data_IF_618758333469
#
_entry.id   IF_618758333469
#
_cell.length_a   1.000
_cell.length_b   1.000
_cell.length_c   1.000
_cell.angle_alpha   90.00
_cell.angle_beta   90.00
_cell.angle_gamma   90.00
#
_symmetry.space_group_name_H-M   'P 1'
#
loop_
_entity.id
_entity.type
_entity.pdbx_description
1 polymer ?
#
# COMPACT_ATOMS: atom_id res chain seq x y z
N UNK A 1 21.34 -12.07 -6.77
CA UNK A 1 21.12 -12.66 -5.55
C UNK A 1 19.67 -11.96 -5.73
N UNK A 2 18.51 -12.85 -5.28
CA UNK A 2 16.75 -12.23 -5.55
C UNK A 2 16.37 -12.10 -4.05
N UNK A 3 17.02 -13.04 -3.35
CA UNK A 3 16.23 -12.50 -1.90
C UNK A 3 17.52 -11.80 -0.83
N UNK A 4 16.95 -10.62 0.20
CA UNK A 4 17.25 -9.65 0.92
C UNK A 4 17.93 -11.17 1.89
N UNK A 5 19.67 -10.53 2.33
CA UNK A 5 20.08 -11.26 3.26
C UNK A 5 19.33 -11.03 4.67
N UNK A 6 19.63 -12.14 5.27
CA UNK A 6 19.05 -11.68 6.29
C UNK A 6 20.45 -12.50 7.46
N UNK A 7 20.37 -11.11 8.34
CA UNK A 7 22.03 -11.05 9.42
C UNK A 7 21.68 -11.11 11.21
N UNK A 8 21.91 -12.19 11.41
CA UNK A 8 21.87 -12.30 12.98
C UNK A 8 22.80 -11.55 13.66
N UNK A 9 22.61 -10.62 13.83
CA UNK A 9 23.59 -9.26 14.46
C UNK A 9 24.13 -9.71 16.20
N UNK A 10 22.90 -10.94 16.57
CA UNK A 10 23.04 -11.19 17.94
C UNK A 10 24.65 -12.27 17.72
N UNK A 11 24.39 -12.99 16.98
CA UNK A 11 25.65 -13.97 16.85
C UNK A 11 27.09 -13.40 15.99
N UNK A 12 26.79 -12.45 15.26
CA UNK A 12 27.73 -11.65 15.05
C UNK A 12 28.90 -11.14 16.36
N UNK A 13 27.90 -10.42 17.08
CA UNK A 13 28.55 -10.18 18.48
C UNK A 13 29.39 -11.42 19.64
N UNK A 14 28.29 -12.56 19.45
CA UNK A 14 28.99 -13.75 20.43
C UNK A 14 30.16 -14.05 19.53
N UNK A 15 30.23 -14.47 18.04
CA UNK A 15 31.60 -14.71 17.33
C UNK A 15 32.89 -13.46 17.68
N UNK A 16 32.37 -12.46 18.12
CA UNK A 16 32.86 -11.24 18.12
C UNK A 16 33.88 -11.70 19.89
N UNK A 17 33.20 -12.44 20.80
CA UNK A 17 33.30 -12.60 22.00
C UNK A 17 32.52 -11.74 22.77
N UNK A 18 31.52 -10.94 22.22
CA UNK A 18 30.92 -10.05 23.18
C UNK A 18 30.18 -11.05 24.62
N UNK A 19 29.70 -10.52 25.63
CA UNK A 19 28.86 -11.71 26.11
C UNK A 19 27.30 -10.91 26.07
N UNK A 20 26.42 -11.56 25.66
CA UNK A 20 24.99 -11.00 25.16
C UNK A 20 23.78 -11.35 26.07
N UNK A 21 24.18 -12.49 26.93
CA UNK A 21 23.26 -12.33 28.24
C UNK A 21 23.58 -11.84 28.96
N UNK A 22 22.91 -12.13 30.39
CA UNK A 22 23.11 -11.79 31.53
C UNK A 22 23.53 -13.04 32.32
N UNK A 23 23.52 -13.86 31.95
CA UNK A 23 24.29 -15.38 32.26
C UNK A 23 26.11 -14.71 32.15
N UNK A 24 26.19 -14.86 30.95
CA UNK A 24 27.64 -14.13 30.62
C UNK A 24 28.05 -13.30 30.68
N UNK A 25 27.32 -12.41 30.59
CA UNK A 25 28.39 -11.17 31.41
C UNK A 25 27.99 -11.02 32.62
N UNK A 26 27.39 -11.75 33.47
CA UNK A 26 27.60 -11.90 35.41
C UNK A 26 28.80 -12.60 35.37
N UNK A 27 29.27 -14.08 34.38
CA UNK A 27 30.00 -14.66 34.46
C UNK A 27 31.48 -13.62 34.09
N UNK A 28 31.50 -13.14 33.33
CA UNK A 28 32.44 -12.48 33.13
C UNK A 28 33.35 -11.18 34.06
N UNK A 29 31.86 -10.21 34.56
CA UNK A 29 32.13 -9.48 35.96
C UNK A 29 32.48 -9.79 36.91
N UNK A 30 32.33 -11.57 37.13
CA UNK A 30 32.47 -12.66 38.49
C UNK A 30 33.75 -12.37 38.95
N UNK A 31 34.51 -13.01 37.06
CA UNK A 31 35.88 -13.26 36.71
C UNK A 31 36.94 -11.89 37.28
N UNK A 32 36.24 -11.01 36.85
CA UNK A 32 36.81 -9.53 37.01
C UNK A 32 36.89 -9.51 38.85
N UNK A 33 35.79 -9.30 39.10
CA UNK A 33 35.56 -9.32 40.74
C UNK A 33 36.71 -10.00 41.50
N UNK A 34 36.51 -11.15 41.17
CA UNK A 34 37.42 -12.25 41.83
C UNK A 34 39.04 -12.28 41.61
N UNK A 35 39.30 -11.41 40.21
CA UNK A 35 41.21 -11.11 40.22
C UNK A 35 41.34 -9.92 41.18
N UNK A 36 39.99 -8.95 41.63
CA UNK A 36 40.54 -7.54 42.02
C UNK A 36 40.85 -7.83 43.78
N UNK A 37 39.66 -9.45 44.22
CA UNK A 37 40.10 -9.74 45.35
C UNK A 37 39.56 -8.45 46.14
N UNK A 38 38.79 -7.61 46.21
CA UNK A 38 37.99 -6.45 47.12
C UNK A 38 36.85 -7.23 47.43
N UNK A 39 35.93 -7.71 46.86
CA UNK A 39 34.86 -8.30 47.18
C UNK A 39 34.44 -9.87 47.73
N UNK A 40 34.25 -10.03 49.06
CA UNK A 40 34.20 -11.54 49.08
C UNK A 40 33.13 -12.45 49.20
N UNK A 41 32.21 -11.81 49.55
CA UNK A 41 30.54 -11.99 48.88
C UNK A 41 29.95 -11.74 48.01
N UNK A 42 30.32 -12.91 47.15
CA UNK A 42 29.97 -12.88 45.79
C UNK A 42 28.54 -14.07 45.64
N UNK A 43 27.32 -14.02 47.15
CA UNK A 43 26.30 -15.32 47.26
C UNK A 43 25.23 -14.93 46.56
N UNK A 44 24.62 -15.70 45.87
CA UNK A 44 23.10 -15.21 45.13
C UNK A 44 22.48 -15.13 46.28
N UNK A 45 22.40 -14.88 47.43
CA UNK A 45 21.30 -14.01 48.31
C UNK A 45 21.68 -13.09 49.10
N UNK A 46 22.88 -12.12 48.47
CA UNK A 46 23.53 -10.92 48.91
C UNK A 46 22.95 -9.68 48.53
N UNK A 47 22.54 -9.18 49.00
CA UNK A 47 21.37 -7.99 48.48
C UNK A 47 22.54 -7.46 47.72
N UNK A 48 23.35 -7.17 48.29
CA UNK A 48 24.69 -6.10 47.97
C UNK A 48 25.35 -6.48 46.40
N UNK A 49 25.65 -8.03 46.66
CA UNK A 49 25.85 -8.83 44.96
C UNK A 49 24.64 -8.80 44.00
N UNK A 50 23.72 -8.54 44.47
CA UNK A 50 22.01 -8.94 43.90
C UNK A 50 22.23 -7.07 42.75
N UNK A 51 22.23 -6.07 43.76
CA UNK A 51 22.47 -4.82 43.11
C UNK A 51 23.75 -4.70 42.49
N UNK A 52 24.56 -4.96 42.73
CA UNK A 52 25.68 -4.51 41.40
C UNK A 52 25.61 -5.61 40.07
N UNK A 53 25.61 -6.98 40.38
CA UNK A 53 24.92 -7.65 39.20
C UNK A 53 24.04 -6.73 38.68
N UNK A 54 22.88 -6.30 39.16
CA UNK A 54 21.74 -5.47 38.48
C UNK A 54 22.55 -4.15 37.45
N UNK A 55 22.85 -3.59 38.40
CA UNK A 55 23.73 -2.41 37.73
C UNK A 55 24.47 -2.57 36.49
N UNK A 56 25.44 -3.82 36.55
CA UNK A 56 26.06 -4.19 35.60
C UNK A 56 26.10 -4.74 34.33
N UNK A 57 24.44 -5.48 34.99
CA UNK A 57 23.87 -6.25 33.52
C UNK A 57 23.17 -5.38 32.82
N UNK A 58 22.24 -5.03 33.49
CA UNK A 58 21.23 -4.17 32.88
C UNK A 58 21.44 -3.09 31.93
N UNK A 59 22.85 -1.69 31.77
CA UNK A 59 23.06 -0.96 31.16
C UNK A 59 24.03 -1.94 30.22
N UNK A 60 24.34 -3.13 30.34
CA UNK A 60 25.20 -3.86 29.08
C UNK A 60 24.48 -4.55 28.21
N UNK A 61 23.15 -4.73 28.62
CA UNK A 61 21.94 -5.71 27.59
C UNK A 61 21.05 -4.72 27.12
N UNK A 62 21.26 -3.29 27.97
CA UNK A 62 21.02 -2.21 26.57
C UNK A 62 21.40 -1.94 25.59
N UNK A 63 22.76 -1.32 26.02
CA UNK A 63 23.87 -1.19 25.11
C UNK A 63 24.31 -2.25 23.56
N UNK A 64 24.19 -3.37 24.11
CA UNK A 64 23.61 -4.52 23.06
C UNK A 64 22.83 -4.88 22.24
N UNK A 65 21.39 -4.22 22.63
CA UNK A 65 20.23 -4.20 22.29
C UNK A 65 20.17 -3.02 21.16
N UNK A 66 20.86 -2.03 21.35
CA UNK A 66 21.23 -0.68 21.05
C UNK A 66 22.22 -1.02 19.47
N UNK A 67 22.86 -1.66 20.02
CA UNK A 67 24.38 -1.66 18.89
C UNK A 67 23.90 -2.73 17.86
N UNK A 68 22.82 -3.47 18.48
CA UNK A 68 22.24 -4.67 17.22
C UNK A 68 20.73 -3.99 16.68
N UNK A 69 20.10 -3.34 17.08
CA UNK A 69 18.75 -3.03 16.60
C UNK A 69 18.79 -1.46 16.10
N UNK A 70 20.01 -0.67 16.44
CA UNK A 70 20.43 0.77 15.91
C UNK A 70 21.39 0.80 14.90
N UNK A 71 22.41 0.75 15.63
CA UNK A 71 23.97 0.83 14.68
C UNK A 71 23.95 -0.21 13.64
N UNK A 72 23.95 -1.69 14.24
CA UNK A 72 24.58 -2.70 12.93
C UNK A 72 23.49 -3.06 11.88
N UNK A 73 22.47 -2.62 12.51
CA UNK A 73 20.82 -2.72 11.85
C UNK A 73 21.08 -1.61 10.75
N UNK A 74 21.81 -0.45 10.85
CA UNK A 74 21.46 0.87 9.95
C UNK A 74 22.81 0.77 9.52
N UNK A 75 23.60 0.01 9.27
CA UNK A 75 25.16 -0.27 8.66
C UNK A 75 24.82 -0.87 7.28
N UNK A 76 23.96 -1.59 6.98
CA UNK A 76 24.21 -1.98 5.29
C UNK A 76 22.64 -1.33 4.95
N UNK A 77 22.66 -0.91 3.71
CA UNK A 77 21.77 -1.00 2.73
C UNK A 77 20.55 -1.85 2.86
N UNK A 78 20.38 -2.83 2.96
CA UNK A 78 20.04 -4.41 2.72
C UNK A 78 19.23 -4.23 4.27
N UNK A 79 19.53 -3.44 5.23
CA UNK A 79 18.71 -3.42 6.67
C UNK A 79 18.41 -2.43 7.44
N UNK A 80 19.00 -1.18 6.57
CA UNK A 80 18.91 0.53 7.26
C UNK A 80 16.90 0.37 7.00
N UNK A 81 16.95 1.22 8.22
CA UNK A 81 15.94 1.66 7.77
C UNK A 81 15.47 3.41 8.56
N UNK A 82 14.23 4.32 7.90
CA UNK A 82 14.45 5.41 8.09
C UNK A 82 15.35 6.39 7.62
N UNK A 83 15.48 7.25 8.80
CA UNK A 83 16.51 8.43 8.26
C UNK A 83 17.93 7.48 8.12
N UNK A 84 18.18 6.67 8.34
CA UNK A 84 19.54 5.72 7.93
C UNK A 84 19.78 5.31 6.67
N UNK A 85 18.67 5.06 6.11
CA UNK A 85 18.02 4.46 5.12
C UNK A 85 18.21 6.10 4.33
N UNK A 86 17.74 7.15 4.84
CA UNK A 86 17.77 8.65 3.97
C UNK A 86 18.86 8.67 3.73
N UNK A 87 19.94 8.61 4.56
CA UNK A 87 21.24 8.79 4.34
C UNK A 87 22.03 7.86 3.29
N UNK A 88 21.77 6.76 2.87
CA UNK A 88 22.04 5.83 2.23
C UNK A 88 21.21 6.21 0.33
N UNK A 89 20.61 6.40 0.65
CA UNK A 89 19.60 7.05 -0.43
C UNK A 89 19.74 8.33 -1.01
N UNK A 90 20.59 9.38 0.12
CA UNK A 90 21.27 10.21 -0.62
C UNK A 90 22.85 10.36 -1.14
N UNK A 91 23.29 9.66 -0.91
CA UNK A 91 24.36 8.91 -1.15
C UNK A 91 24.57 7.98 -2.67
N UNK A 92 23.27 8.02 -2.93
CA UNK A 92 23.16 7.61 -4.38
C UNK A 92 22.14 8.32 -5.20
N UNK A 93 21.86 10.02 -4.67
CA UNK A 93 21.13 10.69 -5.52
C UNK A 93 19.97 10.35 -5.53
N UNK A 94 18.94 10.03 -4.68
CA UNK A 94 17.50 9.57 -4.72
C UNK A 94 17.24 10.10 -3.48
N UNK A 95 15.73 10.73 -2.98
CA UNK A 95 15.36 10.71 -2.13
C UNK A 95 13.84 10.83 -2.10
N UNK A 96 13.26 9.91 -0.63
CA UNK A 96 12.52 9.02 -0.65
C UNK A 96 10.87 10.34 -1.07
N UNK A 97 10.06 9.12 -1.66
CA UNK A 97 9.12 9.72 -2.34
C UNK A 97 7.85 10.22 -0.77
N UNK A 98 7.68 11.43 -1.33
CA UNK A 98 6.43 12.48 -0.06
C UNK A 98 5.03 11.49 -0.63
N UNK A 99 4.25 11.26 0.76
CA UNK A 99 2.89 10.86 0.14
C UNK A 99 1.89 12.03 -0.77
N UNK A 100 1.11 11.85 -1.22
CA UNK A 100 0.37 12.74 -2.24
C UNK A 100 -1.20 12.53 -2.64
N UNK A 101 -1.82 13.34 -2.63
CA UNK A 101 -3.12 13.35 -2.61
C UNK A 101 -4.08 13.24 -3.69
N UNK A 102 -4.68 12.28 -4.33
CA UNK A 102 -5.40 12.14 -4.97
C UNK A 102 -6.20 13.11 -5.48
N UNK A 103 -6.24 13.08 -6.67
CA UNK A 103 -6.94 14.45 -7.82
C UNK A 103 -7.37 13.75 -8.59
N UNK A 104 -9.39 14.80 -8.77
CA UNK A 104 -9.80 14.01 -9.96
C UNK A 104 -11.01 14.75 -10.14
N UNK A 105 -12.01 14.51 -11.30
CA UNK A 105 -12.85 15.24 -11.18
C UNK A 105 -14.11 14.22 -10.66
N UNK A 106 -15.27 15.09 -9.76
CA UNK A 106 -16.55 14.33 -9.54
C UNK A 106 -17.80 15.17 -10.53
N UNK A 107 -18.70 14.06 -10.57
CA UNK A 107 -19.70 14.63 -11.51
C UNK A 107 -20.95 15.11 -10.53
N UNK A 108 -21.40 16.16 -10.50
CA UNK A 108 -22.49 16.65 -9.96
C UNK A 108 -23.62 16.88 -11.10
N UNK A 109 -24.81 16.41 -10.56
CA UNK A 109 -25.85 16.51 -11.17
C UNK A 109 -27.04 17.55 -10.86
N UNK A 110 -27.59 18.41 -11.26
CA UNK A 110 -28.42 19.54 -11.23
C UNK A 110 -30.23 18.87 -10.82
N UNK A 111 -30.47 19.33 -9.94
CA UNK A 111 -32.30 19.02 -9.85
C UNK A 111 -32.75 19.55 -11.06
N UNK A 112 -32.31 20.83 -11.27
CA UNK A 112 -32.85 21.09 -12.68
C UNK A 112 -31.98 21.55 -13.98
N UNK A 113 -31.81 21.34 -15.02
CA UNK A 113 -31.25 21.54 -16.14
C UNK A 113 -30.81 22.97 -16.62
N UNK A 114 -32.20 23.41 -16.56
CA UNK A 114 -32.50 24.78 -17.25
C UNK A 114 -31.77 26.49 -16.15
N UNK A 115 -31.08 26.09 -14.88
CA UNK A 115 -31.13 26.76 -13.65
C UNK A 115 -29.34 26.68 -14.20
N UNK A 116 -28.56 27.59 -14.28
CA UNK A 116 -26.93 27.64 -14.20
C UNK A 116 -26.99 27.61 -12.50
N UNK A 117 -25.83 26.32 -12.41
CA UNK A 117 -25.49 26.03 -10.60
C UNK A 117 -24.06 26.33 -10.60
N UNK A 118 -23.51 26.84 -9.23
CA UNK A 118 -22.08 27.23 -8.70
C UNK A 118 -22.01 26.35 -7.74
N UNK A 119 -20.87 25.63 -8.10
CA UNK A 119 -20.18 24.47 -7.24
C UNK A 119 -18.94 25.70 -6.19
N UNK A 120 -18.94 25.90 -5.11
CA UNK A 120 -18.15 26.88 -4.57
C UNK A 120 -17.05 25.36 -4.39
N UNK A 121 -15.95 26.42 -4.21
CA UNK A 121 -14.40 25.80 -3.82
C UNK A 121 -14.68 25.75 -2.46
N UNK A 122 -13.97 24.23 -1.77
CA UNK A 122 -14.10 24.20 -0.66
C UNK A 122 -15.31 23.70 -0.26
N UNK A 123 -16.35 22.70 -1.31
CA UNK A 123 -17.39 21.60 -1.06
C UNK A 123 -16.74 20.58 -1.30
N UNK A 124 -16.89 19.76 -0.18
CA UNK A 124 -16.64 18.86 0.42
C UNK A 124 -17.90 17.37 -0.20
N UNK A 125 -17.55 16.32 -0.42
CA UNK A 125 -17.81 14.84 -1.41
C UNK A 125 -17.30 14.07 -0.27
N UNK A 126 -18.21 12.67 0.22
CA UNK A 126 -17.18 11.85 0.65
C UNK A 126 -18.03 10.62 0.47
N UNK A 127 -17.10 9.48 1.50
CA UNK A 127 -17.71 8.01 1.46
C UNK A 127 -18.92 7.55 1.40
N UNK A 128 -19.38 6.90 2.57
CA UNK A 128 -20.09 6.15 3.67
C UNK A 128 -18.79 5.38 4.23
N UNK A 129 -18.99 5.03 5.56
CA UNK A 129 -18.01 4.75 6.33
C UNK A 129 -17.58 3.22 5.83
N UNK A 130 -16.59 3.08 5.44
CA UNK A 130 -15.38 1.89 4.73
C UNK A 130 -14.23 1.57 6.01
N UNK A 131 -14.94 0.03 7.18
CA UNK A 131 -13.77 0.04 7.86
C UNK A 131 -14.37 0.97 8.94
N UNK A 132 -14.93 1.64 9.22
CA UNK A 132 -15.61 3.03 10.00
C UNK A 132 -14.31 3.85 9.82
N UNK A 133 -13.86 4.05 8.17
CA UNK A 133 -13.19 5.08 8.15
C UNK A 133 -14.29 6.21 6.98
N UNK A 134 -14.40 7.63 6.84
CA UNK A 134 -14.54 8.41 5.85
C UNK A 134 -13.64 8.84 5.24
N UNK A 135 -13.75 8.53 3.68
CA UNK A 135 -12.97 9.38 3.06
C UNK A 135 -13.69 10.31 2.61
N UNK A 136 -12.90 11.43 2.11
CA UNK A 136 -13.42 12.89 1.39
C UNK A 136 -12.26 13.50 0.56
N UNK A 137 -13.27 14.19 -0.56
CA UNK A 137 -12.35 14.66 -1.66
C UNK A 137 -12.86 16.57 -1.64
N UNK A 138 -12.66 17.49 -1.71
CA UNK A 138 -12.63 18.91 -1.59
C UNK A 138 -12.51 19.48 -3.17
N UNK A 139 -13.48 20.03 -3.62
CA UNK A 139 -13.64 21.10 -4.69
C UNK A 139 -12.07 21.89 -4.85
N UNK A 140 -11.68 21.96 -5.74
CA UNK A 140 -10.56 22.84 -5.49
C UNK A 140 -10.55 24.03 -6.21
N UNK A 141 -11.52 24.40 -7.26
CA UNK A 141 -11.87 25.73 -7.32
C UNK A 141 -12.99 26.24 -7.68
N UNK A 142 -13.97 26.95 -7.65
CA UNK A 142 -15.42 27.91 -7.92
C UNK A 142 -15.64 27.50 -9.60
N UNK A 143 -16.50 26.11 -9.60
CA UNK A 143 -16.48 25.85 -10.91
C UNK A 143 -18.45 25.72 -11.12
N UNK A 144 -18.73 26.68 -12.12
CA UNK A 144 -20.37 26.94 -12.50
C UNK A 144 -20.34 25.82 -13.77
N UNK A 145 -21.87 25.02 -13.44
CA UNK A 145 -22.54 24.11 -14.35
C UNK A 145 -23.74 25.18 -15.40
N UNK A 146 -23.38 25.24 -16.58
CA UNK A 146 -24.28 26.35 -16.96
C UNK A 146 -25.42 25.37 -17.38
N UNK A 147 -26.64 26.25 -17.35
CA UNK A 147 -28.12 26.25 -17.99
C UNK A 147 -27.67 25.42 -19.30
N UNK A 148 -29.06 24.48 -18.87
CA UNK A 148 -28.96 23.72 -20.41
C UNK A 148 -28.43 22.07 -20.63
N UNK A 149 -27.27 22.32 -19.22
CA UNK A 149 -26.84 21.17 -19.29
C UNK A 149 -27.35 20.45 -17.76
N UNK A 150 -27.43 18.77 -17.85
CA UNK A 150 -27.86 18.11 -17.09
C UNK A 150 -26.79 18.07 -15.87
N UNK A 151 -25.70 18.08 -16.00
CA UNK A 151 -24.83 18.06 -15.05
C UNK A 151 -23.25 18.24 -15.28
N UNK A 152 -22.13 18.28 -14.55
CA UNK A 152 -21.20 18.77 -14.86
C UNK A 152 -19.90 18.24 -14.35
N UNK A 153 -18.42 17.91 -14.80
CA UNK A 153 -17.41 17.99 -14.10
C UNK A 153 -16.67 19.12 -12.93
N UNK A 154 -16.43 18.87 -11.73
CA UNK A 154 -16.04 19.48 -11.00
C UNK A 154 -14.56 18.93 -10.68
N UNK A 155 -13.50 19.66 -10.67
CA UNK A 155 -12.25 19.46 -9.96
C UNK A 155 -12.17 19.26 -8.56
N UNK A 156 -11.46 18.18 -8.27
CA UNK A 156 -11.31 18.21 -7.02
C UNK A 156 -10.11 17.34 -6.45
N UNK A 157 -9.63 17.11 -5.29
CA UNK A 157 -8.52 16.99 -4.52
C UNK A 157 -8.97 16.39 -3.13
N UNK A 158 -8.35 15.49 -2.93
CA UNK A 158 -8.49 14.30 -1.54
C UNK A 158 -8.16 15.05 -0.53
N UNK A 159 -9.04 15.05 0.66
CA UNK A 159 -8.65 16.16 2.22
C UNK A 159 -7.04 15.31 2.58
N UNK A 160 -6.80 14.36 2.69
CA UNK A 160 -5.96 13.56 2.94
C UNK A 160 -5.10 13.25 1.33
N UNK A 161 -3.83 13.08 2.02
CA UNK A 161 -2.80 11.98 1.21
C UNK A 161 -2.99 10.62 1.46
N UNK A 162 -2.28 9.76 0.73
CA UNK A 162 -2.19 8.46 0.67
C UNK A 162 -3.08 7.31 -0.25
N UNK A 163 -2.45 6.61 -0.45
CA UNK A 163 -2.87 5.19 -1.70
C UNK A 163 -5.02 5.04 -1.66
N UNK A 164 -5.24 5.33 0.22
CA UNK A 164 -5.99 5.18 0.26
C UNK A 164 -7.57 6.05 -0.27
N UNK A 165 -6.97 6.87 -0.75
CA UNK A 165 -8.01 7.75 -1.45
C UNK A 165 -8.18 7.18 -3.04
N UNK A 166 -7.75 6.77 -3.55
CA UNK A 166 -7.78 5.94 -5.08
C UNK A 166 -8.79 4.69 -4.87
N UNK A 167 -10.38 5.90 -4.79
CA UNK A 167 -11.57 4.88 -4.49
C UNK A 167 -12.27 4.59 -6.26
N UNK A 168 -12.58 3.28 -6.10
CA UNK A 168 -13.26 2.68 -7.44
C UNK A 168 -15.03 3.92 -7.58
N UNK A 169 -15.09 3.62 -8.79
CA UNK A 169 -16.52 4.66 -8.99
C UNK A 169 -17.52 4.05 -8.26
N UNK A 170 -17.98 5.33 -7.44
CA UNK A 170 -19.46 5.43 -6.74
C UNK A 170 -18.77 5.36 -5.57
N UNK A 171 -17.85 5.33 -4.94
CA UNK A 171 -17.63 5.50 -3.74
C UNK A 171 -17.76 7.01 -3.08
N UNK A 172 -17.22 7.48 -3.94
CA UNK A 172 -17.23 9.35 -3.44
C UNK A 172 -18.78 9.32 -3.65
N UNK A 173 -19.87 9.61 -3.15
CA UNK A 173 -21.21 10.16 -3.27
C UNK A 173 -21.94 10.56 -2.66
N UNK A 174 -21.64 11.15 -1.09
CA UNK A 174 -22.22 12.00 -0.02
C UNK A 174 -21.73 13.74 -0.04
N UNK A 175 -22.87 14.55 -0.61
CA UNK A 175 -22.69 16.07 0.28
C UNK A 175 -23.25 15.77 1.51
N UNK A 176 -22.28 15.91 2.42
CA UNK A 176 -22.40 16.18 4.12
C UNK A 176 -22.82 17.87 4.33
N UNK A 177 -22.88 18.69 3.46
CA UNK A 177 -23.77 20.23 3.32
C UNK A 177 -24.09 19.89 2.08
N UNK A 178 -25.70 20.18 1.73
CA UNK A 178 -26.19 19.70 0.45
C UNK A 178 -25.55 21.81 -0.41
N UNK A 179 -25.40 21.46 -1.71
CA UNK A 179 -25.13 22.78 -2.42
C UNK A 179 -26.65 22.42 -3.45
N UNK A 180 -27.17 23.88 -2.68
CA UNK A 180 -28.17 24.07 -3.21
C UNK A 180 -28.42 24.37 -5.27
N UNK A 181 -29.27 23.42 -5.58
CA UNK A 181 -29.83 23.08 -6.84
C UNK A 181 -28.55 21.91 -7.53
N UNK A 182 -28.33 21.41 -6.46
CA UNK A 182 -27.73 20.30 -6.79
C UNK A 182 -28.35 18.61 -6.43
N UNK A 183 -28.52 17.82 -7.02
CA UNK A 183 -29.23 16.38 -6.47
C UNK A 183 -28.01 15.19 -6.26
N UNK A 184 -27.38 15.59 -6.39
CA UNK A 184 -26.52 14.53 -6.47
C UNK A 184 -24.70 14.19 -7.00
N UNK A 185 -23.86 14.39 -6.33
CA UNK A 185 -22.69 14.54 -6.74
C UNK A 185 -21.96 12.54 -6.91
N UNK A 186 -21.21 12.17 -7.60
CA UNK A 186 -20.48 10.76 -7.69
C UNK A 186 -19.39 10.93 -8.44
N UNK A 187 -18.34 10.16 -8.13
CA UNK A 187 -17.04 9.74 -8.92
C UNK A 187 -17.59 8.33 -10.24
N UNK A 188 -17.08 9.10 -11.27
CA UNK A 188 -17.19 8.32 -12.18
C UNK A 188 -16.27 7.50 -13.06
N UNK A 189 -16.17 6.35 -13.67
CA UNK A 189 -14.94 5.92 -14.08
C UNK A 189 -13.93 7.11 -14.94
N UNK A 190 -12.55 7.02 -14.83
CA UNK A 190 -11.86 7.86 -15.35
C UNK A 190 -12.03 8.95 -13.94
N UNK A 191 -12.42 9.26 -13.24
CA UNK A 191 -12.26 10.40 -12.21
C UNK A 191 -10.99 10.47 -11.98
N UNK A 192 -10.31 9.95 -11.44
CA UNK A 192 -8.98 9.84 -10.43
C UNK A 192 -7.69 10.12 -11.91
N UNK A 193 -7.48 11.42 -11.85
CA UNK A 193 -6.75 12.36 -13.23
C UNK A 193 -5.03 12.17 -12.16
N UNK A 194 -5.32 12.22 -10.74
CA UNK A 194 -4.09 11.84 -10.16
C UNK A 194 -3.98 10.98 -9.40
N UNK A 195 -3.15 9.69 -9.35
CA UNK A 195 -3.60 9.18 -7.85
C UNK A 195 -2.63 9.37 -6.78
N UNK A 196 -3.61 9.26 -5.59
CA UNK A 196 -2.87 9.76 -4.31
C UNK A 196 -1.96 8.03 -4.21
N UNK A 197 -0.58 8.81 -3.14
CA UNK A 197 0.20 7.74 -2.93
C UNK A 197 0.40 7.61 -1.70
N UNK A 198 0.91 6.73 -1.18
CA UNK A 198 1.31 6.67 0.25
C UNK A 198 2.99 7.35 0.20
N UNK A 199 3.60 7.91 1.75
CA UNK A 199 4.84 8.07 1.52
C UNK A 199 5.63 6.69 1.14
N UNK A 200 6.68 6.52 0.52
CA UNK A 200 7.74 5.55 -0.15
C UNK A 200 7.97 4.65 1.26
N UNK A 201 7.96 3.57 1.07
CA UNK A 201 8.47 2.29 2.39
C UNK A 201 9.60 2.40 2.20
N UNK A 202 10.32 1.84 3.46
CA UNK A 202 11.53 1.65 3.72
C UNK A 202 12.26 0.04 2.58
N UNK A 203 11.26 -0.58 2.30
CA UNK A 203 11.59 -1.66 1.42
C UNK A 203 11.56 -1.25 -0.51
N UNK A 204 10.43 -0.15 -0.49
CA UNK A 204 10.71 0.58 -1.75
C UNK A 204 11.73 1.19 -2.18
N UNK A 205 12.14 2.14 -1.31
CA UNK A 205 13.10 2.78 -1.11
C UNK A 205 14.63 2.51 -1.34
N UNK A 206 14.59 1.43 -0.42
CA UNK A 206 16.09 0.41 -0.46
C UNK A 206 16.16 -0.46 -2.13
N UNK A 207 15.35 -1.21 -2.88
CA UNK A 207 15.20 -1.43 -4.09
C UNK A 207 15.41 -0.53 -4.67
N UNK A 208 15.16 0.84 -4.94
CA UNK A 208 15.07 1.93 -5.99
C UNK A 208 16.76 2.33 -5.66
N UNK A 209 17.33 2.65 -4.35
CA UNK A 209 18.85 2.56 -3.88
C UNK A 209 19.32 1.88 -4.75
N UNK A 210 19.16 0.58 -5.04
CA UNK A 210 20.32 -0.72 -5.18
C UNK A 210 19.49 -0.48 -6.98
N UNK A 211 18.67 0.35 -7.18
CA UNK A 211 18.39 -0.15 -8.94
C UNK A 211 19.16 0.91 -9.07
N UNK A 212 19.61 1.90 -8.68
CA UNK A 212 20.31 3.39 -9.13
C UNK A 212 22.16 3.13 -9.74
N UNK A 213 22.42 1.84 -9.14
CA UNK A 213 23.32 1.40 -9.85
C UNK A 213 23.34 0.81 -11.30
N UNK A 214 22.11 0.42 -11.60
CA UNK A 214 22.05 -0.35 -12.74
C UNK A 214 21.83 0.83 -14.02
N UNK A 215 21.35 1.94 -13.13
CA UNK A 215 20.91 3.67 -14.11
C UNK A 215 22.58 3.83 -14.70
N UNK A 216 23.65 3.38 -14.36
CA UNK A 216 24.80 3.77 -14.89
C UNK A 216 25.15 3.39 -15.91
N UNK A 217 24.50 2.24 -16.94
CA UNK A 217 24.77 2.26 -18.14
C UNK A 217 23.59 2.86 -19.26
N UNK A 218 24.13 3.24 -20.19
CA UNK A 218 23.76 3.74 -21.54
C UNK A 218 22.76 2.45 -22.37
N UNK A 219 22.46 1.70 -21.73
CA UNK A 219 21.44 1.31 -22.63
C UNK A 219 19.75 0.69 -21.48
N UNK A 220 18.74 1.45 -22.45
CA UNK A 220 17.78 0.82 -21.63
C UNK A 220 17.10 -0.46 -21.05
N UNK A 221 17.65 -1.22 -20.22
CA UNK A 221 17.20 -2.12 -19.82
C UNK A 221 15.68 -1.85 -19.12
N UNK A 222 14.97 -3.31 -18.62
CA UNK A 222 14.33 -3.07 -18.09
C UNK A 222 14.08 -2.36 -16.89
N UNK A 223 15.11 -2.50 -16.12
CA UNK A 223 15.54 -1.87 -15.21
C UNK A 223 15.68 -0.50 -14.84
N UNK A 224 15.77 -0.14 -15.95
CA UNK A 224 15.88 1.71 -16.27
C UNK A 224 14.70 1.89 -15.96
N UNK A 225 13.74 1.61 -17.36
CA UNK A 225 12.23 1.64 -17.54
C UNK A 225 11.55 1.70 -16.36
N UNK A 226 11.80 0.78 -15.71
CA UNK A 226 11.10 0.47 -14.22
C UNK A 226 11.01 1.23 -13.05
N UNK A 227 12.45 1.76 -13.19
CA UNK A 227 12.66 2.96 -12.42
C UNK A 227 12.51 4.71 -12.63
N UNK A 228 12.46 4.51 -14.00
CA UNK A 228 11.74 6.18 -14.73
C UNK A 228 9.95 6.16 -14.87
N UNK A 229 9.67 4.98 -14.86
CA UNK A 229 8.13 4.73 -14.80
C UNK A 229 7.97 5.12 -13.71
N UNK A 230 8.68 4.29 -12.57
CA UNK A 230 8.06 4.07 -10.94
C UNK A 230 7.95 5.71 -10.14
N UNK A 231 9.02 6.61 -10.37
CA UNK A 231 9.59 7.20 -10.36
C UNK A 231 8.53 8.62 -10.77
N UNK A 232 8.02 8.32 -12.13
CA UNK A 232 7.02 9.51 -12.71
C UNK A 232 5.59 9.36 -12.36
N UNK A 233 5.17 8.28 -12.34
CA UNK A 233 4.15 7.70 -11.82
C UNK A 233 4.02 7.33 -10.36
N UNK A 234 4.51 7.70 -9.44
CA UNK A 234 4.49 7.76 -8.18
C UNK A 234 4.03 6.15 -7.35
N UNK A 235 4.81 5.01 -8.26
CA UNK A 235 4.47 3.35 -8.14
C UNK A 235 5.63 3.23 -7.53
N UNK A 236 5.59 1.81 -7.04
CA UNK A 236 6.33 0.80 -6.48
C UNK A 236 6.66 0.40 -7.53
N UNK A 237 8.25 -0.39 -7.77
CA UNK A 237 9.06 -0.92 -8.91
C UNK A 237 8.09 -2.34 -9.06
N UNK A 238 7.73 -2.73 -8.27
CA UNK A 238 6.77 -4.20 -8.17
C UNK A 238 5.21 -4.27 -9.25
N UNK A 239 5.32 -2.97 -9.41
CA UNK A 239 3.81 -2.67 -9.79
C UNK A 239 3.82 -2.49 -11.59
N UNK A 240 4.99 -2.63 -12.19
CA UNK A 240 5.04 -2.51 -13.22
C UNK A 240 5.37 -3.04 -14.21
N UNK A 241 4.85 -3.85 -15.28
CA UNK A 241 5.00 -5.35 -16.32
C UNK A 241 5.38 -5.05 -17.39
N UNK A 242 6.62 -5.76 -17.62
CA UNK A 242 6.89 -5.57 -19.26
C UNK A 242 6.31 -6.20 -20.13
N UNK A 243 5.83 -6.15 -21.08
CA UNK A 243 5.50 -7.35 -22.69
C UNK A 243 6.82 -6.46 -23.71
N UNK A 244 7.69 -7.88 -23.83
CA UNK A 244 8.53 -7.81 -24.88
C UNK A 244 7.98 -8.35 -25.89
N UNK A 245 8.87 -9.02 -26.74
CA UNK A 245 8.43 -9.17 -28.23
C UNK A 245 7.80 -8.64 -29.71
N UNK A 246 7.80 -7.30 -29.50
CA UNK A 246 7.36 -6.15 -30.77
C UNK A 246 5.95 -6.62 -30.55
N UNK A 247 4.97 -6.12 -29.34
CA UNK A 247 3.50 -6.42 -29.28
C UNK A 247 2.98 -5.53 -30.09
N UNK A 248 3.58 -4.01 -30.60
CA UNK A 248 3.12 -2.82 -31.39
C UNK A 248 3.77 -2.92 -32.71
N UNK A 249 5.03 -4.00 -33.31
CA UNK A 249 5.87 -3.46 -34.13
C UNK A 249 6.84 -3.94 -33.88
N UNK A 250 7.97 -3.86 -34.71
CA UNK A 250 9.30 -4.32 -34.21
C UNK A 250 10.07 -2.79 -33.97
N UNK A 251 10.75 -3.29 -32.51
CA UNK A 251 11.20 -1.79 -31.73
C UNK A 251 10.43 -1.44 -30.45
N UNK A 252 9.16 -2.23 -30.39
CA UNK A 252 7.63 -1.52 -29.48
C UNK A 252 7.90 -2.63 -28.33
N UNK A 253 7.88 -1.81 -27.25
CA UNK A 253 7.57 -2.99 -25.75
C UNK A 253 6.52 -2.13 -25.06
N UNK A 254 5.30 -2.70 -24.26
CA UNK A 254 4.59 -2.01 -23.45
C UNK A 254 5.03 -2.04 -21.85
N UNK A 255 4.75 -1.07 -21.26
CA UNK A 255 4.48 -1.28 -19.40
C UNK A 255 3.59 -1.17 -19.21
N UNK A 256 2.84 -2.40 -19.09
CA UNK A 256 1.65 -2.63 -17.72
C UNK A 256 1.36 -1.89 -16.01
N UNK A 257 1.45 -0.58 -16.46
CA UNK A 257 0.29 -0.22 -14.42
C UNK A 257 -0.51 -0.70 -13.87
N UNK A 258 -0.13 -1.12 -12.38
CA UNK A 258 -0.72 -1.72 -11.55
C UNK A 258 -0.82 -0.55 -10.27
N UNK A 259 -2.10 -0.27 -10.47
CA UNK A 259 -2.82 1.02 -8.80
C UNK A 259 -2.98 -0.18 -7.69
N UNK A 260 -2.74 0.07 -6.58
CA UNK A 260 -2.83 -1.03 -5.42
C UNK A 260 -4.44 -0.88 -5.57
N UNK A 261 -5.31 -0.14 -5.28
CA UNK A 261 -6.60 0.53 -5.49
C UNK A 261 -7.12 1.56 -6.50
N UNK A 262 -7.75 1.61 -6.80
CA UNK A 262 -9.04 2.64 -7.91
C UNK A 262 -8.53 1.64 -9.41
N UNK A 263 -8.70 2.51 -10.34
CA UNK A 263 -8.90 2.37 -11.74
C UNK A 263 -7.60 3.35 -12.16
N UNK A 264 -6.89 2.69 -12.84
CA UNK A 264 -5.74 4.00 -13.57
C UNK A 264 -6.80 4.73 -14.64
N UNK A 265 -6.46 6.06 -14.91
CA UNK A 265 -7.12 6.73 -15.89
C UNK A 265 -5.99 6.82 -16.99
N UNK A 266 -6.82 6.93 -18.00
CA UNK A 266 -6.47 7.51 -19.58
C UNK A 266 -5.36 9.03 -19.47
N UNK A 267 -5.77 10.16 -18.53
CA UNK A 267 -4.86 10.94 -18.02
C UNK A 267 -3.40 10.97 -17.33
N UNK A 268 -3.68 9.86 -16.96
CA UNK A 268 -2.01 9.50 -15.60
C UNK A 268 -1.56 8.50 -17.31
N UNK A 269 -2.32 7.86 -17.42
CA UNK A 269 -1.12 7.21 -18.96
C UNK A 269 -0.57 8.19 -19.71
N UNK A 270 -1.53 9.09 -19.84
CA UNK A 270 -0.88 9.89 -21.22
C UNK A 270 -0.11 11.00 -20.29
N UNK A 271 0.02 11.26 -18.98
CA UNK A 271 1.17 12.10 -18.48
C UNK A 271 2.64 11.36 -18.82
N UNK A 272 2.49 9.96 -18.00
CA UNK A 272 3.61 8.95 -18.17
C UNK A 272 4.58 8.50 -18.70
N UNK A 273 3.04 8.63 -19.99
CA UNK A 273 3.99 8.06 -21.68
C UNK A 273 4.64 9.61 -22.25
N UNK A 274 3.87 10.77 -21.92
CA UNK A 274 4.38 12.35 -22.32
C UNK A 274 6.38 12.08 -22.13
N UNK A 275 6.17 11.78 -20.20
CA UNK A 275 7.31 12.25 -19.25
C UNK A 275 8.63 11.10 -20.38
N UNK A 276 8.32 9.76 -20.52
CA UNK A 276 8.72 8.63 -21.24
C UNK A 276 9.28 9.34 -22.71
N UNK A 277 7.93 9.48 -23.77
CA UNK A 277 8.14 9.52 -25.01
C UNK A 277 8.59 10.80 -25.27
N UNK A 278 7.42 11.97 -25.21
CA UNK A 278 7.52 13.42 -25.44
C UNK A 278 9.21 13.76 -25.11
N UNK A 279 9.71 13.32 -23.75
CA UNK A 279 10.51 14.64 -22.92
C UNK A 279 11.82 13.55 -23.46
N UNK A 280 11.81 12.26 -24.05
CA UNK A 280 12.94 11.96 -24.30
C UNK A 280 13.77 10.63 -23.30
N UNK A 281 13.40 10.32 -22.76
CA UNK A 281 13.35 9.32 -21.70
C UNK A 281 13.35 7.85 -22.15
N UNK A 282 13.61 7.58 -23.29
CA UNK A 282 13.61 6.22 -23.91
C UNK A 282 14.61 6.47 -24.42
N UNK A 283 15.28 4.93 -25.51
CA UNK A 283 16.16 4.78 -26.07
C UNK A 283 16.12 4.69 -27.16
N UNK A 284 16.85 4.97 -27.93
CA UNK A 284 16.92 6.31 -29.51
C UNK A 284 16.08 5.32 -30.89
N UNK A 285 16.13 3.86 -30.72
CA UNK A 285 15.24 2.93 -31.18
C UNK A 285 14.16 2.17 -30.47
N UNK A 286 13.71 2.60 -29.72
CA UNK A 286 12.88 1.77 -28.66
C UNK A 286 11.34 2.74 -28.50
N UNK A 287 10.63 2.01 -28.74
CA UNK A 287 8.83 2.57 -28.96
C UNK A 287 8.27 1.88 -27.32
N UNK A 288 8.78 2.74 -26.57
CA UNK A 288 8.53 2.41 -24.55
C UNK A 288 7.01 3.13 -24.95
N UNK A 289 5.80 2.05 -24.81
CA UNK A 289 4.17 2.91 -24.43
C UNK A 289 4.15 2.16 -22.83
N UNK A 290 3.36 2.99 -21.95
CA UNK A 290 2.69 2.74 -20.69
C UNK A 290 1.29 2.42 -20.92
N UNK A 291 0.20 1.44 -20.33
CA UNK A 291 -0.86 0.96 -20.60
C UNK A 291 -1.58 0.66 -19.10
N UNK A 292 -2.57 0.82 -18.80
CA UNK A 292 -2.99 0.39 -17.88
C UNK A 292 -2.86 -1.47 -17.54
N UNK A 293 -2.67 -2.08 -16.54
CA UNK A 293 -2.93 -3.29 -16.69
C UNK A 293 -4.44 -4.00 -17.45
N UNK A 294 -4.27 -4.76 -17.56
CA UNK A 294 -5.58 -5.32 -18.70
C UNK A 294 -6.40 -6.20 -17.35
N UNK A 295 -7.68 -5.55 -17.35
CA UNK A 295 -8.56 -6.61 -16.55
C UNK A 295 -9.41 -7.39 -17.19
N UNK A 296 -9.81 -8.72 -16.38
CA UNK A 296 -10.90 -9.85 -16.53
C UNK A 296 -11.60 -9.41 -15.19
N UNK A 297 -12.91 -9.11 -15.84
CA UNK A 297 -14.49 -8.97 -14.73
C UNK A 297 -14.84 -10.40 -14.66
N UNK A 298 -15.39 -10.25 -13.09
CA UNK A 298 -16.09 -11.65 -12.56
C UNK A 298 -17.37 -11.51 -11.76
N UNK A 299 -18.21 -11.74 -12.14
CA UNK A 299 -19.51 -12.16 -11.17
C UNK A 299 -19.24 -12.67 -9.90
N UNK A 300 -19.22 -12.23 -8.71
CA UNK A 300 -18.75 -13.39 -7.53
C UNK A 300 -20.08 -12.96 -6.45
N UNK A 301 -20.88 -14.16 -6.17
CA UNK A 301 -21.90 -14.54 -5.44
C UNK A 301 -20.95 -14.92 -4.25
N UNK A 302 -21.00 -14.40 -2.97
CA UNK A 302 -20.35 -14.89 -1.70
C UNK A 302 -21.14 -15.15 -0.87
N UNK A 303 -21.64 -16.72 -0.37
CA UNK A 303 -22.33 -17.02 0.90
C UNK A 303 -21.80 -17.11 2.26
N UNK A 304 -22.05 -16.63 3.19
CA UNK A 304 -21.53 -16.59 4.72
C UNK A 304 -22.66 -17.62 4.88
N UNK A 305 -22.12 -18.54 6.15
CA UNK A 305 -22.70 -19.33 7.08
C UNK A 305 -22.92 -18.99 8.60
N UNK A 306 -23.81 -18.83 9.03
CA UNK A 306 -23.74 -18.16 10.53
C UNK A 306 -24.27 -20.00 11.22
N UNK A 307 -23.81 -19.82 12.45
CA UNK A 307 -24.34 -20.89 13.53
C UNK A 307 -26.08 -20.58 13.74
N UNK A 308 -26.72 -19.46 13.88
CA UNK A 308 -28.00 -19.65 14.01
C UNK A 308 -28.12 -17.96 13.98
N UNK A 309 -28.39 -17.57 12.29
CA UNK A 309 -29.23 -15.87 12.59
C UNK A 309 -30.11 -15.44 13.29
N UNK A 310 -31.45 -16.13 14.18
CA UNK A 310 -31.89 -16.27 14.71
C UNK A 310 -31.19 -15.31 16.18
N UNK A 311 -30.55 -15.80 16.59
CA UNK A 311 -29.17 -15.32 17.58
C UNK A 311 -28.24 -14.19 17.21
N UNK A 312 -28.36 -13.65 15.96
CA UNK A 312 -27.66 -12.26 15.37
C UNK A 312 -28.59 -11.39 15.27
N UNK A 313 -27.77 -9.97 15.53
CA UNK A 313 -29.10 -9.03 15.56
C UNK A 313 -28.81 -8.41 14.08
N UNK A 314 -30.04 -7.51 13.74
CA UNK A 314 -29.62 -7.19 12.23
C UNK A 314 -28.85 -6.07 11.79
N UNK A 315 -28.52 -5.41 13.09
CA UNK A 315 -26.92 -4.50 13.27
C UNK A 315 -25.71 -5.23 13.01
N UNK A 316 -25.66 -6.30 13.33
CA UNK A 316 -24.70 -7.45 13.30
C UNK A 316 -24.29 -7.90 12.03
N UNK A 317 -25.77 -8.58 11.49
CA UNK A 317 -25.56 -8.55 10.28
C UNK A 317 -25.55 -8.15 9.21
N UNK A 318 -26.01 -6.62 9.35
CA UNK A 318 -25.74 -5.34 8.04
C UNK A 318 -23.78 -4.92 8.40
N UNK A 319 -23.43 -5.19 9.59
CA UNK A 319 -21.80 -5.12 9.29
C UNK A 319 -21.32 -5.94 9.31
N UNK A 320 -21.90 -7.58 9.51
CA UNK A 320 -20.72 -8.81 8.62
C UNK A 320 -21.36 -8.03 7.29
N UNK A 321 -22.26 -8.19 6.68
CA UNK A 321 -22.25 -7.90 4.97
C UNK A 321 -21.32 -7.10 4.46
N UNK A 322 -21.59 -5.51 4.85
CA UNK A 322 -21.19 -4.65 4.66
C UNK A 322 -19.76 -4.89 5.16
N UNK A 323 -19.04 -5.38 6.04
CA UNK A 323 -17.46 -5.39 5.95
C UNK A 323 -16.89 -6.83 5.13
N UNK A 324 -18.03 -7.92 5.36
CA UNK A 324 -17.46 -8.60 3.88
C UNK A 324 -17.54 -8.23 2.62
N UNK A 325 -18.20 -7.18 2.48
CA UNK A 325 -18.61 -6.65 0.67
C UNK A 325 -16.95 -5.97 0.65
N UNK A 326 -16.56 -5.75 1.65
CA UNK A 326 -15.76 -3.91 1.45
C UNK A 326 -14.42 -4.83 1.76
N UNK A 327 -14.43 -5.71 2.26
CA UNK A 327 -13.01 -6.87 2.59
C UNK A 327 -12.87 -7.45 1.28
N UNK A 328 -13.56 -7.89 0.26
CA UNK A 328 -14.13 -8.93 -0.82
C UNK A 328 -13.18 -7.57 -1.93
N UNK A 329 -14.02 -6.51 -1.98
CA UNK A 329 -13.63 -5.28 -2.68
C UNK A 329 -11.94 -4.80 -2.60
N UNK A 330 -11.12 -5.07 -1.45
CA UNK A 330 -10.35 -4.89 -1.17
C UNK A 330 -9.26 -5.55 -2.12
N UNK A 331 -9.52 -7.11 -1.73
CA UNK A 331 -9.29 -8.23 -2.23
C UNK A 331 -8.97 -7.93 -4.36
N UNK A 332 -9.85 -7.44 -4.49
CA UNK A 332 -10.37 -7.02 -6.25
C UNK A 332 -9.65 -5.15 -6.64
N UNK A 333 -9.26 -5.08 -5.49
CA UNK A 333 -8.29 -3.99 -5.49
C UNK A 333 -9.66 -2.26 -5.61
N UNK A 334 -11.00 -2.47 -5.26
CA UNK A 334 -11.65 -1.50 -5.66
C UNK A 334 -11.47 -0.28 -4.11
N UNK A 335 -10.80 -0.85 -3.19
CA UNK A 335 -10.56 0.14 -1.98
C UNK A 335 -9.33 -0.59 -1.06
N UNK A 336 -8.36 -0.04 -0.35
CA UNK A 336 -8.13 -0.18 0.30
C UNK A 336 -7.71 -0.79 2.09
N UNK A 337 -8.79 -0.76 2.65
CA UNK A 337 -9.48 -0.75 3.91
C UNK A 337 -9.01 -2.21 4.64
N UNK A 338 -8.65 -2.99 3.67
CA UNK A 338 -8.09 -4.69 4.45
C UNK A 338 -6.96 -5.26 4.29
N UNK A 339 -5.89 -5.52 5.38
CA UNK A 339 -5.01 -6.23 4.89
C UNK A 339 -5.43 -7.97 4.44
N UNK A 340 -5.71 -7.76 3.08
CA UNK A 340 -6.22 -8.83 2.31
C UNK A 340 -5.25 -9.21 1.14
N UNK A 341 -4.81 -10.74 0.74
CA UNK A 341 -4.29 -11.10 -0.51
C UNK A 341 -4.98 -10.20 -1.61
N UNK A 342 -4.37 -9.32 -2.36
CA UNK A 342 -4.51 -8.29 -3.59
C UNK A 342 -4.78 -9.16 -5.03
N UNK A 343 -5.42 -9.35 -6.23
CA UNK A 343 -5.50 -10.31 -7.43
C UNK A 343 -3.77 -8.86 -7.74
N UNK A 344 -3.37 -10.43 -8.64
CA UNK A 344 -2.13 -9.95 -9.37
C UNK A 344 -2.08 -10.93 -10.30
N UNK A 345 -1.38 -10.09 -11.12
CA UNK A 345 -0.45 -10.75 -12.55
C UNK A 345 0.14 -11.41 -12.61
N UNK A 346 0.48 -12.96 -12.93
CA UNK A 346 1.17 -13.79 -13.32
C UNK A 346 1.24 -14.75 -11.98
N UNK A 347 0.20 -14.83 -11.16
CA UNK A 347 -0.57 -14.98 -9.75
C UNK A 347 -1.77 -15.99 -9.89
N UNK A 348 -1.92 -17.00 -9.05
CA UNK A 348 -3.01 -17.73 -8.78
C UNK A 348 -4.11 -16.40 -8.07
N UNK A 349 -5.14 -16.66 -7.72
CA UNK A 349 -5.77 -15.97 -6.51
C UNK A 349 -6.76 -17.13 -6.29
N UNK A 350 -6.10 -17.47 -5.04
CA UNK A 350 -7.40 -18.37 -4.58
C UNK A 350 -8.09 -17.89 -3.35
N UNK A 351 -9.79 -18.81 -3.68
CA UNK A 351 -10.54 -18.63 -3.01
C UNK A 351 -10.45 -19.23 -1.65
N UNK A 352 -9.57 -20.13 -1.24
CA UNK A 352 -9.35 -20.75 -0.16
C UNK A 352 -8.95 -19.85 0.88
N UNK A 353 -7.96 -19.05 0.03
CA UNK A 353 -6.89 -17.88 1.25
C UNK A 353 -7.69 -16.50 1.54
N UNK A 354 -8.89 -16.31 0.66
CA UNK A 354 -9.63 -15.26 0.84
C UNK A 354 -10.90 -16.07 1.71
N UNK A 355 -11.53 -17.06 1.97
CA UNK A 355 -12.19 -17.48 2.99
C UNK A 355 -11.46 -17.79 4.32
N UNK A 356 -9.77 -18.13 4.33
CA UNK A 356 -9.11 -17.68 5.41
C UNK A 356 -9.21 -16.36 6.38
N UNK A 357 -9.09 -15.41 5.33
CA UNK A 357 -8.94 -13.83 5.43
C UNK A 357 -9.99 -13.35 5.97
N UNK A 358 -11.41 -14.11 5.62
CA UNK A 358 -12.63 -13.50 5.92
C UNK A 358 -12.77 -14.04 7.29
N UNK A 359 -12.40 -15.24 7.62
CA UNK A 359 -12.92 -15.75 9.12
C UNK A 359 -11.86 -15.51 9.90
N UNK A 360 -10.83 -14.99 9.29
CA UNK A 360 -9.86 -14.16 10.92
C UNK A 360 -10.34 -12.70 10.88
N UNK A 361 -10.92 -11.72 10.15
CA UNK A 361 -11.40 -11.04 10.07
C UNK A 361 -12.97 -10.39 10.68
N UNK A 362 -13.96 -12.05 10.62
CA UNK A 362 -15.06 -11.69 11.15
C UNK A 362 -15.52 -12.96 11.71
N UNK A 363 -15.57 -13.04 13.15
CA UNK A 363 -15.56 -14.08 13.88
C UNK A 363 -17.43 -14.73 13.81
N UNK A 364 -18.04 -13.80 13.59
CA UNK A 364 -19.35 -14.55 13.68
C UNK A 364 -19.20 -15.70 12.24
N UNK A 365 -18.38 -15.48 11.03
CA UNK A 365 -18.29 -16.60 9.94
C UNK A 365 -17.82 -18.09 10.60
N UNK A 366 -19.34 -19.26 10.26
CA UNK A 366 -18.77 -20.31 10.09
C UNK A 366 -18.34 -21.34 9.43
N UNK A 367 -18.95 -20.78 8.36
CA UNK A 367 -18.30 -21.59 6.89
C UNK A 367 -18.63 -20.32 6.01
N UNK A 368 -17.75 -20.41 4.47
CA UNK A 368 -18.28 -19.55 3.59
C UNK A 368 -17.86 -20.32 2.45
N UNK A 369 -19.12 -20.20 1.50
CA UNK A 369 -18.68 -20.65 0.18
C UNK A 369 -18.54 -19.42 -1.11
N UNK A 370 -18.10 -19.83 -2.14
CA UNK A 370 -17.83 -18.82 -3.37
C UNK A 370 -18.56 -19.35 -4.42
N UNK A 371 -19.30 -18.77 -5.46
CA UNK A 371 -19.54 -19.10 -6.94
C UNK A 371 -18.35 -19.74 -7.63
N UNK A 372 -17.26 -19.11 -7.61
CA UNK A 372 -15.92 -19.22 -8.31
C UNK A 372 -15.21 -20.22 -8.11
N UNK A 373 -13.98 -20.60 -8.79
CA UNK A 373 -13.25 -21.83 -8.15
C UNK A 373 -11.73 -20.58 -8.39
N UNK A 374 -10.72 -20.87 -7.80
CA UNK A 374 -9.46 -20.24 -8.16
C UNK A 374 -9.08 -19.52 -9.67
N UNK A 375 -8.88 -18.02 -9.47
CA UNK A 375 -8.43 -17.26 -10.87
C UNK A 375 -7.66 -17.42 -11.09
N UNK A 376 -6.71 -17.85 -12.17
CA UNK A 376 -5.38 -17.75 -12.72
C UNK A 376 -4.82 -16.88 -13.60
N UNK A 377 -3.99 -16.00 -13.64
CA UNK A 377 -3.89 -15.10 -14.41
C UNK A 377 -2.18 -14.64 -15.12
N UNK A 378 -2.62 -14.75 -16.45
CA UNK A 378 -1.62 -14.15 -16.87
C UNK A 378 -0.93 -12.96 -17.06
N UNK A 379 -0.83 -12.05 -17.80
CA UNK A 379 -0.99 -10.65 -17.84
C UNK A 379 -1.88 -9.77 -18.10
N UNK A 380 -3.14 -10.13 -16.66
CA UNK A 380 -4.05 -8.98 -16.09
C UNK A 380 -4.18 -9.23 -14.81
N UNK A 381 -4.97 -8.66 -14.60
CA UNK A 381 -5.43 -8.23 -13.22
C UNK A 381 -7.34 -9.18 -13.22
N UNK A 382 -7.34 -9.57 -12.23
CA UNK A 382 -9.17 -9.18 -11.81
C UNK A 382 -9.96 -8.60 -11.40
N UNK A 383 -10.61 -8.12 -11.76
CA UNK A 383 -12.19 -7.36 -10.93
C UNK A 383 -13.28 -7.83 -11.03
N UNK A 384 -14.16 -6.72 -9.88
CA UNK A 384 -15.27 -7.67 -9.72
C UNK A 384 -16.17 -6.60 -11.17
N UNK A 385 -17.28 -7.50 -11.61
CA UNK A 385 -18.34 -6.81 -12.31
C UNK A 385 -19.25 -6.44 -11.75
N UNK A 386 -19.58 -7.06 -10.95
CA UNK A 386 -20.88 -7.32 -9.39
C UNK A 386 -20.52 -8.34 -8.74
N UNK A 387 -20.79 -7.74 -6.79
CA UNK A 387 -20.51 -8.65 -5.71
C UNK A 387 -22.08 -8.94 -5.05
N UNK A 388 -22.52 -10.24 -4.76
CA UNK A 388 -23.52 -10.17 -4.06
C UNK A 388 -22.89 -11.21 -3.10
N UNK A 389 -23.25 -10.43 -1.75
CA UNK A 389 -23.06 -10.91 -0.23
C UNK A 389 -24.26 -11.65 0.35
N UNK A 390 -24.53 -13.42 0.71
CA UNK A 390 -25.48 -13.49 1.04
C UNK A 390 -24.99 -14.25 2.54
N UNK A 391 -26.17 -14.02 3.58
CA UNK A 391 -25.95 -14.39 4.81
C UNK A 391 -26.81 -15.47 4.83
N UNK A 392 -26.66 -17.14 5.41
CA UNK A 392 -27.73 -17.71 5.61
C UNK A 392 -27.31 -18.58 7.21
N UNK A 393 -27.84 -19.93 7.47
CA UNK A 393 -27.70 -20.25 8.25
C UNK A 393 -26.72 -21.99 7.74
N UNK A 394 -25.40 -21.84 8.68
CA UNK A 394 -25.03 -23.26 8.55
C UNK A 394 -25.90 -24.68 8.41
#
# INVERSE_FOLDING_TARGET
MTTKPQINYEQALIDAGMPVTAETITEQFQAQVSAEGLVTNTSRMSPFWRLIKIIVTTPVLWLKDVLINVVMANMFLATASGTFLDVFAWGVNVSRKPATAAGGAIRFFKLNAGQAVLIPAGTVIQTERINSQVYSVRVTVDTGIPAGSASGLVPVTATGEGGAFNLAPGYYRILPVGVDGIERAENEEGWLIRPGADQESDDDLRDRCRNQYNLVGNYHTDAIYRSMIAAVAGLSIDRIFFLHDAPRGAGTANAYLLLDSGVISTPFITAVNDYITTQGNHGHGDDMQCMAMPETVHDLTVTLYVNNLANVTADELTTLRNGCDNLVRCAFRENSEYDVKRTWPYDRFSFSNLGRELHREFGLIDSVAFSLGDIVSDLSVPRLSGLTVVIENA
#
